data_IF_641749236117
#
_entry.id   IF_641749236117
#
_cell.length_a   1.000
_cell.length_b   1.000
_cell.length_c   1.000
_cell.angle_alpha   90.00
_cell.angle_beta   90.00
_cell.angle_gamma   90.00
#
_symmetry.space_group_name_H-M   'P 1'
#
loop_
_entity.id
_entity.type
_entity.pdbx_description
1 polymer ?
#
# COMPACT_ATOMS: atom_id res chain seq x y z
N UNK A 1 52.51 44.95 -50.59
CA UNK A 1 53.11 44.89 -49.20
C UNK A 1 52.48 44.39 -47.71
N UNK A 2 53.43 43.54 -47.66
CA UNK A 2 53.13 42.55 -46.89
C UNK A 2 53.41 42.68 -45.44
N UNK A 3 52.52 42.26 -44.62
CA UNK A 3 52.99 41.82 -42.81
C UNK A 3 52.06 41.40 -42.11
N UNK A 4 52.47 39.79 -41.93
CA UNK A 4 53.00 39.25 -41.28
C UNK A 4 51.91 39.17 -39.51
N UNK A 5 51.23 37.81 -39.68
CA UNK A 5 51.31 37.29 -38.46
C UNK A 5 50.68 38.01 -37.00
N UNK A 6 49.80 37.54 -36.23
CA UNK A 6 50.16 36.16 -35.51
C UNK A 6 48.72 35.95 -34.73
N UNK A 7 48.57 34.27 -34.39
CA UNK A 7 47.46 33.51 -33.82
C UNK A 7 47.03 33.83 -32.65
N UNK A 8 45.55 33.72 -32.55
CA UNK A 8 45.56 33.06 -31.36
C UNK A 8 44.02 32.09 -31.03
N UNK A 9 44.15 30.74 -30.93
CA UNK A 9 43.09 29.74 -30.70
C UNK A 9 42.26 30.13 -30.15
N UNK A 10 41.17 29.87 -30.34
CA UNK A 10 39.96 29.71 -29.46
C UNK A 10 39.05 28.52 -30.14
N UNK A 11 38.79 27.54 -29.36
CA UNK A 11 37.65 26.35 -29.78
C UNK A 11 36.74 26.47 -29.46
N UNK A 12 35.26 26.94 -30.14
CA UNK A 12 33.85 27.05 -29.75
C UNK A 12 33.64 25.58 -30.42
N UNK A 13 33.41 24.28 -29.66
CA UNK A 13 32.91 23.32 -29.94
C UNK A 13 31.12 23.55 -30.26
N UNK A 14 30.69 23.74 -31.49
CA UNK A 14 29.24 23.53 -31.47
C UNK A 14 28.62 21.99 -31.47
N UNK A 15 27.96 21.77 -30.06
CA UNK A 15 27.18 20.44 -29.98
C UNK A 15 26.00 20.46 -31.07
N UNK A 16 26.75 19.10 -32.09
CA UNK A 16 24.86 18.97 -33.41
C UNK A 16 24.75 18.15 -32.27
N UNK A 17 23.41 17.81 -32.06
CA UNK A 17 22.51 16.83 -31.44
C UNK A 17 22.51 15.81 -32.58
N UNK A 18 22.56 14.70 -32.27
CA UNK A 18 22.66 13.54 -33.33
C UNK A 18 20.79 12.40 -33.20
N UNK A 19 20.16 12.65 -34.51
CA UNK A 19 18.86 12.03 -34.31
C UNK A 19 19.35 10.29 -33.95
N UNK A 20 17.95 10.27 -33.30
CA UNK A 20 17.99 8.58 -33.09
C UNK A 20 17.63 7.93 -33.66
N UNK A 21 18.37 7.12 -33.31
CA UNK A 21 18.16 5.37 -34.09
C UNK A 21 17.97 4.63 -33.13
N UNK A 22 16.74 3.99 -32.96
CA UNK A 22 16.43 2.61 -32.43
C UNK A 22 17.71 1.85 -32.14
N UNK A 23 18.13 2.29 -30.98
CA UNK A 23 18.90 0.88 -30.29
C UNK A 23 18.29 0.55 -28.75
N UNK A 24 18.48 -0.46 -28.22
CA UNK A 24 18.33 -1.33 -27.28
C UNK A 24 19.48 -0.93 -26.44
N UNK A 25 19.36 -0.29 -25.01
CA UNK A 25 19.78 0.53 -24.32
C UNK A 25 20.49 -0.33 -23.44
N UNK A 26 21.02 -1.54 -23.23
CA UNK A 26 21.75 -2.33 -22.43
C UNK A 26 21.80 -0.84 -20.99
N UNK A 27 20.96 -0.93 -20.31
CA UNK A 27 21.31 -0.42 -18.84
C UNK A 27 22.96 -1.02 -18.42
N UNK A 28 23.90 -0.84 -18.44
CA UNK A 28 24.95 -1.24 -17.47
C UNK A 28 24.84 -0.74 -16.29
N UNK A 29 24.13 -2.24 -15.08
CA UNK A 29 24.08 -1.82 -13.61
C UNK A 29 25.20 -2.18 -12.69
N UNK A 30 25.85 -1.37 -12.19
CA UNK A 30 26.56 -1.68 -11.02
C UNK A 30 26.51 -2.73 -10.56
N UNK A 31 26.68 -4.40 -10.11
CA UNK A 31 26.30 -5.26 -9.02
C UNK A 31 26.73 -4.52 -8.00
N UNK A 32 25.26 -4.29 -7.04
CA UNK A 32 25.11 -4.06 -5.86
C UNK A 32 25.56 -5.03 -4.76
N UNK A 33 26.85 -4.37 -3.76
CA UNK A 33 27.23 -5.69 -3.44
C UNK A 33 26.21 -6.23 -2.27
N UNK A 34 26.03 -7.00 -1.90
CA UNK A 34 25.52 -8.38 -0.98
C UNK A 34 26.32 -7.69 0.20
N UNK A 35 25.97 -6.55 0.66
CA UNK A 35 26.42 -6.10 1.99
C UNK A 35 25.51 -6.94 3.06
N UNK A 36 26.18 -7.92 3.16
CA UNK A 36 25.38 -8.79 4.53
C UNK A 36 26.36 -8.19 5.85
N UNK A 37 27.18 -6.73 6.20
CA UNK A 37 27.67 -6.31 7.24
C UNK A 37 26.50 -4.90 7.36
N UNK A 38 25.80 -5.00 7.17
CA UNK A 38 24.80 -3.52 7.93
C UNK A 38 24.97 -3.97 9.71
N UNK A 39 25.81 -3.88 10.03
CA UNK A 39 26.01 -3.74 11.68
C UNK A 39 24.89 -2.90 12.00
N UNK A 40 23.69 -2.98 12.22
CA UNK A 40 22.76 -2.07 13.14
C UNK A 40 23.02 -1.58 13.71
N UNK A 41 23.81 -0.73 13.48
CA UNK A 41 23.38 1.01 14.37
C UNK A 41 21.82 1.26 14.40
N UNK A 42 21.18 0.77 15.79
CA UNK A 42 19.65 1.34 16.37
C UNK A 42 20.45 2.68 16.62
N UNK A 43 19.94 3.31 15.53
CA UNK A 43 20.02 5.40 15.21
C UNK A 43 18.76 5.46 16.17
N UNK A 44 19.17 6.17 17.09
CA UNK A 44 18.05 6.34 18.12
C UNK A 44 16.99 7.38 17.30
N UNK A 45 15.95 7.13 17.18
CA UNK A 45 15.11 7.22 16.31
C UNK A 45 13.89 8.25 16.94
N UNK A 46 14.93 9.67 16.54
CA UNK A 46 14.39 11.20 17.33
C UNK A 46 12.92 11.66 16.70
N UNK A 47 12.32 11.19 15.81
CA UNK A 47 11.47 11.53 14.68
C UNK A 47 10.32 11.18 14.99
N UNK A 48 9.77 11.58 14.17
CA UNK A 48 7.98 11.45 14.13
C UNK A 48 8.19 10.13 13.17
N UNK A 49 6.64 9.05 13.51
CA UNK A 49 6.73 7.72 13.37
C UNK A 49 6.14 7.98 11.13
N UNK A 50 6.76 7.67 10.61
CA UNK A 50 6.49 7.27 8.90
C UNK A 50 5.33 6.12 8.79
N UNK A 51 3.86 6.96 8.96
CA UNK A 51 2.71 6.29 8.77
C UNK A 51 2.65 5.37 7.60
N UNK A 52 2.25 5.85 6.50
CA UNK A 52 2.54 5.68 5.05
C UNK A 52 3.32 4.19 5.27
N UNK A 53 2.29 2.61 4.10
CA UNK A 53 2.83 2.36 4.06
C UNK A 53 3.38 1.99 2.95
N UNK A 54 4.76 1.07 3.00
CA UNK A 54 5.11 0.79 0.96
C UNK A 54 4.41 -0.85 0.79
N UNK A 55 4.09 -1.23 0.08
CA UNK A 55 3.47 -2.41 -0.35
C UNK A 55 3.93 -3.14 -1.23
N UNK A 56 4.39 -4.32 -1.31
CA UNK A 56 5.33 -5.29 -2.21
C UNK A 56 4.62 -6.63 -2.45
N UNK A 57 3.71 -6.53 -3.75
CA UNK A 57 2.98 -8.00 -4.41
C UNK A 57 3.87 -8.22 -5.41
N UNK A 58 3.73 -9.77 -5.15
CA UNK A 58 4.57 -10.56 -6.00
C UNK A 58 3.92 -11.95 -6.12
N UNK A 59 3.23 -11.86 -7.38
CA UNK A 59 2.49 -13.34 -7.94
C UNK A 59 3.71 -14.25 -8.66
N UNK A 60 3.37 -15.79 -8.77
CA UNK A 60 4.47 -16.47 -8.97
C UNK A 60 3.19 -17.28 -10.00
N UNK A 61 3.49 -18.37 -10.73
CA UNK A 61 3.43 -19.37 -11.76
C UNK A 61 4.08 -20.62 -11.56
N UNK A 62 3.44 -22.38 -11.72
CA UNK A 62 4.31 -23.33 -11.76
C UNK A 62 5.27 -23.17 -12.83
N UNK A 63 6.68 -24.02 -12.69
CA UNK A 63 7.48 -24.18 -13.83
C UNK A 63 6.71 -25.34 -14.79
N UNK A 64 6.08 -26.03 -14.27
CA UNK A 64 5.07 -27.05 -15.09
C UNK A 64 4.36 -26.60 -15.76
N UNK A 65 3.78 -25.32 -15.66
CA UNK A 65 2.76 -24.75 -16.49
C UNK A 65 3.13 -23.85 -18.05
N UNK A 66 4.56 -24.13 -18.35
CA UNK A 66 5.21 -23.77 -19.69
C UNK A 66 5.02 -24.78 -20.76
N UNK A 67 4.95 -25.97 -20.28
CA UNK A 67 4.49 -26.91 -21.44
C UNK A 67 3.29 -27.99 -22.15
N UNK A 68 2.14 -27.28 -21.22
CA UNK A 68 0.85 -27.91 -21.21
C UNK A 68 -0.09 -26.58 -22.38
N UNK A 69 -0.07 -27.13 -23.42
CA UNK A 69 -0.89 -26.92 -24.44
C UNK A 69 -2.07 -26.63 -23.96
N UNK A 70 -3.11 -25.63 -24.05
CA UNK A 70 -3.84 -25.31 -23.89
C UNK A 70 -5.36 -25.90 -24.47
N UNK A 71 -4.93 -27.54 -25.01
CA UNK A 71 -5.68 -28.01 -25.10
C UNK A 71 -6.71 -29.40 -24.13
N UNK A 72 -5.99 -29.23 -22.87
CA UNK A 72 -6.20 -30.09 -21.50
C UNK A 72 -6.87 -29.64 -21.10
N UNK A 73 -8.10 -29.38 -21.06
CA UNK A 73 -9.11 -28.56 -20.07
C UNK A 73 -8.92 -29.29 -18.73
N UNK A 74 -8.62 -28.60 -17.94
CA UNK A 74 -9.86 -28.69 -16.35
C UNK A 74 -8.96 -29.46 -15.41
N UNK A 75 -8.12 -28.55 -14.62
CA UNK A 75 -8.13 -28.97 -13.18
C UNK A 75 -8.54 -27.82 -12.76
N UNK A 76 -9.66 -28.32 -12.47
CA UNK A 76 -11.19 -28.44 -11.30
C UNK A 76 -10.18 -28.14 -10.23
N UNK A 77 -10.72 -27.13 -9.12
CA UNK A 77 -9.78 -27.30 -7.65
C UNK A 77 -11.06 -28.16 -7.17
N UNK A 78 -11.33 -29.32 -7.63
CA UNK A 78 -12.02 -30.57 -7.05
C UNK A 78 -11.12 -31.37 -5.95
N UNK A 79 -9.69 -31.76 -6.67
CA UNK A 79 -8.94 -32.91 -6.18
C UNK A 79 -8.13 -32.44 -5.25
N UNK A 80 -8.04 -31.26 -4.43
CA UNK A 80 -7.27 -31.62 -3.04
C UNK A 80 -7.55 -31.92 -1.64
N UNK A 81 -7.39 -32.53 -1.18
CA UNK A 81 -8.11 -32.84 -0.01
C UNK A 81 -8.16 -31.77 0.65
N UNK A 82 -9.19 -31.38 1.12
CA UNK A 82 -9.48 -30.63 2.21
C UNK A 82 -8.47 -30.37 3.22
N UNK A 83 -7.67 -29.18 3.22
CA UNK A 83 -6.44 -28.50 4.46
C UNK A 83 -4.93 -29.05 3.53
N UNK A 84 -4.92 -28.94 2.60
CA UNK A 84 -3.72 -29.01 1.80
C UNK A 84 -3.40 -27.59 1.56
N UNK A 85 -2.36 -27.14 2.02
CA UNK A 85 -1.98 -25.99 1.76
C UNK A 85 -1.41 -26.43 0.46
N UNK A 86 -1.42 -25.10 -1.05
CA UNK A 86 -0.73 -24.76 -1.81
C UNK A 86 0.48 -24.07 -2.25
N UNK A 87 1.19 -24.23 -2.85
CA UNK A 87 2.17 -22.85 -3.37
C UNK A 87 2.73 -22.68 -2.39
N UNK A 88 3.44 -20.93 -2.48
CA UNK A 88 3.51 -20.52 -1.11
C UNK A 88 3.13 -20.65 0.02
N UNK A 89 1.73 -21.11 0.12
CA UNK A 89 0.98 -21.65 1.32
C UNK A 89 2.00 -22.88 2.29
N UNK A 90 3.12 -23.17 1.62
CA UNK A 90 3.70 -24.33 1.98
C UNK A 90 4.94 -24.08 2.99
N UNK A 91 5.08 -22.33 2.67
CA UNK A 91 6.27 -22.32 3.67
C UNK A 91 6.26 -22.15 4.32
N UNK A 92 7.79 -22.45 5.58
CA UNK A 92 7.24 -23.06 7.21
C UNK A 92 7.29 -21.75 7.87
N UNK A 93 7.19 -21.42 8.94
CA UNK A 93 7.03 -20.38 9.54
C UNK A 93 8.84 -19.68 9.48
N UNK A 94 9.71 -20.50 9.90
CA UNK A 94 11.16 -19.78 9.54
C UNK A 94 11.19 -19.61 8.53
N UNK A 95 10.74 -19.47 7.05
CA UNK A 95 11.17 -19.34 5.89
C UNK A 95 10.22 -17.90 6.17
N UNK A 96 8.78 -17.67 6.63
CA UNK A 96 8.10 -16.33 6.60
C UNK A 96 9.01 -15.66 7.43
N UNK A 97 9.57 -16.16 8.93
CA UNK A 97 10.33 -14.75 9.61
C UNK A 97 11.66 -14.46 8.83
N UNK A 98 12.21 -15.14 7.89
CA UNK A 98 13.61 -15.01 7.02
C UNK A 98 12.99 -13.89 6.25
N UNK A 99 11.78 -13.99 5.06
CA UNK A 99 11.36 -12.94 4.47
C UNK A 99 10.79 -11.41 5.58
N UNK A 100 10.52 -11.65 7.05
CA UNK A 100 10.43 -10.50 7.33
C UNK A 100 11.41 -9.97 8.18
N UNK A 101 12.47 -10.95 8.50
CA UNK A 101 13.36 -10.36 8.98
C UNK A 101 14.32 -9.05 7.80
N UNK A 102 14.31 -10.02 6.39
CA UNK A 102 14.83 -8.79 5.80
C UNK A 102 14.08 -7.61 4.99
N UNK A 103 12.62 -7.63 5.84
CA UNK A 103 12.02 -6.45 5.43
C UNK A 103 12.18 -5.57 7.76
N UNK A 104 12.65 -6.17 7.96
CA UNK A 104 12.89 -5.34 9.43
C UNK A 104 11.53 -5.29 9.93
N UNK A 105 10.93 -6.47 9.78
CA UNK A 105 9.60 -6.41 10.81
C UNK A 105 9.15 -7.96 11.31
N UNK A 106 9.17 -8.26 12.41
CA UNK A 106 8.13 -9.67 12.93
C UNK A 106 7.00 -9.93 12.65
N UNK A 107 6.73 -11.28 12.67
CA UNK A 107 5.44 -11.94 12.72
C UNK A 107 4.48 -12.03 13.91
N UNK A 108 4.04 -11.28 14.58
CA UNK A 108 2.96 -11.29 15.69
C UNK A 108 1.97 -12.20 15.88
N UNK A 109 1.07 -12.48 14.95
CA UNK A 109 -0.13 -13.26 14.58
C UNK A 109 -0.49 -14.07 13.76
N UNK A 110 -1.27 -14.85 13.40
CA UNK A 110 -1.90 -14.87 12.41
C UNK A 110 -3.42 -15.51 12.32
N UNK A 111 -4.13 -15.36 11.36
CA UNK A 111 -5.06 -16.06 10.77
C UNK A 111 -5.02 -16.88 9.39
N UNK A 112 -5.87 -18.03 9.21
CA UNK A 112 -6.08 -18.22 8.07
C UNK A 112 -7.43 -19.35 7.66
N UNK A 113 -7.72 -18.75 6.01
CA UNK A 113 -9.13 -20.15 6.02
C UNK A 113 -8.24 -20.72 4.83
N UNK A 114 -9.44 -21.71 3.82
CA UNK A 114 -8.92 -22.62 3.00
C UNK A 114 -8.04 -21.48 1.75
N UNK A 115 -7.92 -20.12 1.60
CA UNK A 115 -7.44 -19.41 0.52
C UNK A 115 -6.22 -18.48 1.03
N UNK A 116 -6.03 -18.35 2.37
CA UNK A 116 -4.81 -17.33 2.38
C UNK A 116 -4.53 -17.55 3.75
N UNK A 117 -3.51 -17.20 3.99
CA UNK A 117 -3.08 -17.17 5.50
C UNK A 117 -2.31 -15.80 5.51
N UNK A 118 -3.00 -14.92 7.00
CA UNK A 118 -2.96 -13.54 6.79
C UNK A 118 -1.97 -13.57 8.53
N UNK A 119 -1.32 -12.64 8.46
CA UNK A 119 0.02 -11.89 9.58
C UNK A 119 -0.08 -10.73 9.45
N UNK A 120 -0.57 -10.64 11.17
CA UNK A 120 -0.16 -9.28 11.85
C UNK A 120 1.46 -9.56 12.25
N UNK A 121 1.91 -8.15 11.78
CA UNK A 121 3.52 -7.88 11.54
C UNK A 121 3.54 -6.96 12.84
N UNK A 122 4.77 -6.61 13.45
CA UNK A 122 4.98 -5.60 14.43
C UNK A 122 5.15 -4.45 13.41
N UNK A 123 5.36 -4.24 12.11
CA UNK A 123 5.41 -3.32 11.54
C UNK A 123 4.32 -3.05 9.85
N UNK A 124 3.50 -3.75 10.12
CA UNK A 124 1.83 -4.09 9.12
C UNK A 124 1.60 -5.41 9.31
N UNK A 125 1.20 -5.68 7.93
CA UNK A 125 0.85 -6.99 7.28
C UNK A 125 1.52 -7.90 6.23
N UNK A 126 1.43 -9.35 6.30
CA UNK A 126 1.40 -9.88 5.78
C UNK A 126 0.23 -10.95 5.13
N UNK A 127 0.17 -11.16 4.00
CA UNK A 127 -0.87 -11.79 2.76
C UNK A 127 -0.08 -13.30 2.35
N UNK A 128 -0.46 -14.05 2.41
CA UNK A 128 -0.21 -15.52 1.54
C UNK A 128 -1.00 -16.01 0.66
N UNK A 129 -1.04 -16.22 -0.16
CA UNK A 129 -1.79 -17.01 -1.37
C UNK A 129 -1.06 -18.01 -1.55
N UNK A 130 -1.78 -19.03 -2.33
CA UNK A 130 -1.04 -19.84 -3.09
C UNK A 130 0.08 -19.68 -4.12
N UNK A 131 0.03 -18.82 -4.48
CA UNK A 131 0.46 -18.04 -5.41
C UNK A 131 0.61 -16.79 -6.00
N UNK A 132 0.53 -15.73 -4.74
CA UNK A 132 0.55 -14.43 -4.39
C UNK A 132 0.78 -14.32 -2.98
N UNK A 133 2.17 -13.00 -2.84
CA UNK A 133 2.73 -12.76 -1.30
C UNK A 133 2.32 -11.32 -1.25
N UNK A 134 1.21 -10.84 -0.43
CA UNK A 134 1.54 -9.47 -0.44
C UNK A 134 2.26 -8.95 0.86
N UNK A 135 3.64 -8.19 1.23
CA UNK A 135 3.79 -7.87 2.13
C UNK A 135 3.96 -5.87 2.13
N UNK A 136 3.41 -5.67 3.41
CA UNK A 136 3.34 -4.20 3.67
C UNK A 136 4.05 -3.97 5.12
N UNK A 137 4.63 -2.84 4.79
CA UNK A 137 5.02 -2.45 5.73
C UNK A 137 5.51 -0.63 6.11
N UNK A 138 5.28 -0.37 7.30
CA UNK A 138 5.52 0.95 7.73
C UNK A 138 6.58 1.75 8.73
N UNK A 139 7.18 3.20 8.47
CA UNK A 139 8.29 3.47 9.33
C UNK A 139 9.57 3.13 8.42
N UNK A 140 10.44 2.94 9.42
CA UNK A 140 11.54 2.99 8.14
C UNK A 140 12.29 1.41 7.73
N UNK A 141 11.65 0.76 7.55
CA UNK A 141 11.37 -1.29 7.43
C UNK A 141 12.10 -0.88 6.14
N UNK A 142 12.88 -2.05 5.88
CA UNK A 142 13.90 -2.27 4.27
C UNK A 142 13.12 -3.84 3.58
N UNK A 143 11.60 -3.11 3.28
CA UNK A 143 10.68 -3.95 2.40
C UNK A 143 11.39 -4.68 1.77
N UNK A 144 11.91 -3.77 0.21
CA UNK A 144 12.46 -4.35 -0.62
C UNK A 144 13.48 -5.15 -0.67
N UNK A 145 14.10 -5.67 0.14
CA UNK A 145 15.73 -6.65 0.79
C UNK A 145 14.72 -7.64 0.90
N UNK A 146 13.78 -8.32 1.23
CA UNK A 146 12.84 -9.31 0.69
C UNK A 146 12.79 -10.06 -0.08
N UNK A 147 12.69 -9.11 -0.92
CA UNK A 147 12.58 -9.77 -2.78
C UNK A 147 13.68 -10.95 -3.45
N UNK A 148 15.01 -11.09 -2.70
CA UNK A 148 15.95 -12.19 -3.48
C UNK A 148 15.26 -13.36 -2.43
N UNK A 149 15.27 -12.89 -1.08
CA UNK A 149 14.99 -14.12 -0.40
C UNK A 149 12.98 -14.80 -0.78
N UNK A 150 12.73 -13.92 -1.40
CA UNK A 150 10.92 -14.79 -1.51
C UNK A 150 11.66 -15.42 -2.94
N UNK A 151 11.92 -14.85 -4.03
CA UNK A 151 12.33 -15.59 -4.95
C UNK A 151 12.95 -17.11 -4.74
N UNK A 152 13.92 -17.43 -3.62
CA UNK A 152 14.50 -18.16 -3.81
C UNK A 152 13.76 -18.78 -2.98
N UNK A 153 12.91 -18.68 -1.97
CA UNK A 153 11.87 -19.88 -1.49
C UNK A 153 11.04 -19.93 -2.43
N UNK A 154 10.39 -19.24 -3.51
CA UNK A 154 9.37 -19.74 -4.46
C UNK A 154 10.48 -20.63 -5.38
N UNK A 155 11.55 -20.79 -5.85
CA UNK A 155 11.81 -21.97 -6.41
C UNK A 155 12.21 -22.60 -5.69
N UNK A 156 12.33 -22.92 -4.33
CA UNK A 156 12.52 -24.45 -3.60
C UNK A 156 10.86 -24.99 -3.87
N UNK A 157 9.96 -24.05 -3.82
CA UNK A 157 8.44 -25.04 -4.09
C UNK A 157 7.46 -25.18 -5.77
N UNK A 158 9.10 -25.05 -6.51
CA UNK A 158 8.74 -24.69 -8.02
C UNK A 158 8.07 -24.12 -8.65
N UNK A 159 8.19 -22.86 -8.32
CA UNK A 159 7.27 -21.69 -8.69
C UNK A 159 8.46 -20.34 -9.17
N UNK A 160 8.03 -19.37 -10.22
CA UNK A 160 8.67 -18.72 -10.68
C UNK A 160 7.99 -17.56 -10.69
N UNK A 161 8.54 -16.45 -10.81
CA UNK A 161 7.73 -14.80 -10.56
C UNK A 161 7.31 -14.61 -11.69
N UNK A 162 6.40 -14.25 -11.83
CA UNK A 162 5.35 -13.71 -13.27
C UNK A 162 5.07 -12.40 -12.96
N UNK A 163 4.65 -11.74 -12.14
CA UNK A 163 4.32 -10.40 -11.90
C UNK A 163 5.03 -9.83 -10.07
N UNK A 164 5.80 -8.46 -10.36
CA UNK A 164 5.90 -8.25 -9.41
C UNK A 164 4.87 -6.25 -9.45
N UNK A 165 4.53 -5.75 -8.84
CA UNK A 165 4.26 -4.69 -8.12
C UNK A 165 4.77 -4.10 -6.71
N UNK A 166 5.48 -2.71 -6.79
CA UNK A 166 5.83 -2.16 -5.93
C UNK A 166 4.97 -1.18 -5.38
N UNK A 167 4.46 -0.26 -4.31
CA UNK A 167 4.02 1.10 -4.40
C UNK A 167 3.56 1.74 -2.94
N UNK A 168 4.34 2.63 -3.24
CA UNK A 168 4.03 3.36 -1.93
C UNK A 168 3.64 5.20 -2.26
N UNK A 169 2.79 5.85 -0.97
CA UNK A 169 3.25 7.46 -0.82
C UNK A 169 4.40 7.68 -0.97
N UNK A 170 4.66 9.23 -1.30
CA UNK A 170 6.02 10.07 -0.58
C UNK A 170 5.93 10.14 0.64
N UNK A 171 7.27 9.80 0.78
CA UNK A 171 7.33 9.85 2.29
C UNK A 171 7.01 11.05 3.27
N UNK A 172 6.85 11.15 4.48
CA UNK A 172 6.82 12.44 5.11
C UNK A 172 8.31 12.83 5.53
N UNK A 173 9.44 11.90 5.54
CA UNK A 173 10.81 12.07 6.52
C UNK A 173 11.52 11.26 5.37
N UNK A 174 11.27 11.21 4.42
CA UNK A 174 12.50 10.64 3.51
C UNK A 174 14.31 10.61 4.17
N UNK A 175 13.84 11.47 4.53
CA UNK A 175 15.38 10.95 5.13
C UNK A 175 15.99 10.53 6.39
N UNK A 176 15.07 9.66 6.83
CA UNK A 176 15.08 8.86 7.59
C UNK A 176 14.92 7.23 7.35
N UNK A 177 14.64 7.52 6.35
CA UNK A 177 14.56 6.17 5.01
C UNK A 177 15.92 5.28 5.05
N UNK A 178 15.65 4.06 5.37
CA UNK A 178 17.29 3.39 5.35
C UNK A 178 17.05 2.54 3.65
N UNK A 179 18.26 2.30 3.11
CA UNK A 179 18.48 1.94 1.55
C UNK A 179 17.78 0.57 1.83
N UNK A 180 17.00 0.12 0.53
CA UNK A 180 16.55 1.42 -0.61
C UNK A 180 15.93 2.23 -0.67
N UNK A 181 14.95 2.28 0.34
CA UNK A 181 13.85 3.61 0.26
C UNK A 181 14.42 4.73 0.59
N UNK A 182 15.33 5.11 0.58
CA UNK A 182 16.17 6.78 0.61
C UNK A 182 15.06 7.67 -0.32
N UNK A 183 15.05 7.55 -2.07
CA UNK A 183 13.94 7.63 -2.96
C UNK A 183 13.75 6.90 -3.86
N UNK A 184 12.65 7.19 -4.63
CA UNK A 184 11.77 6.15 -5.86
C UNK A 184 13.09 5.82 -6.59
N UNK A 185 13.68 6.45 -7.25
CA UNK A 185 14.72 6.37 -7.86
C UNK A 185 15.93 5.30 -7.50
N UNK A 186 16.69 5.62 -5.96
CA UNK A 186 16.93 4.51 -5.72
C UNK A 186 16.40 2.90 -5.50
N UNK A 187 14.80 3.31 -5.21
CA UNK A 187 14.49 1.30 -5.13
C UNK A 187 14.26 1.00 -6.64
N UNK A 188 14.10 2.24 -7.66
CA UNK A 188 14.07 1.55 -8.86
C UNK A 188 15.26 0.63 -9.20
N UNK A 189 16.26 1.29 -9.06
CA UNK A 189 17.68 0.94 -9.38
C UNK A 189 18.18 -0.65 -8.35
N UNK A 190 17.44 -0.78 -7.39
CA UNK A 190 17.60 -2.05 -6.17
C UNK A 190 16.56 -2.81 -7.26
N UNK A 191 15.44 -2.29 -7.46
CA UNK A 191 14.53 -3.63 -8.16
C UNK A 191 15.13 -3.96 -9.51
N UNK A 192 15.66 -3.28 -10.25
CA UNK A 192 16.54 -3.62 -11.28
C UNK A 192 17.83 -4.36 -11.74
N UNK A 193 18.18 -4.12 -9.86
CA UNK A 193 19.48 -5.11 -9.34
C UNK A 193 19.63 -6.27 -9.53
N UNK A 194 18.21 -6.79 -9.16
CA UNK A 194 18.09 -7.90 -9.51
C UNK A 194 17.62 -8.77 -10.49
N UNK A 195 19.13 -9.83 -11.00
CA UNK A 195 18.76 -10.32 -12.45
C UNK A 195 18.11 -11.35 -12.61
N UNK A 196 17.28 -11.66 -11.21
CA UNK A 196 16.20 -12.39 -11.74
C UNK A 196 14.98 -12.01 -11.64
N UNK A 197 14.71 -10.89 -11.39
CA UNK A 197 13.49 -9.95 -11.91
C UNK A 197 13.87 -9.38 -13.48
N UNK A 198 15.09 -8.56 -13.30
CA UNK A 198 15.31 -8.29 -15.08
C UNK A 198 15.33 -9.09 -16.40
N UNK A 199 16.01 -10.13 -16.38
CA UNK A 199 15.93 -11.07 -17.20
C UNK A 199 14.58 -12.29 -17.43
N UNK A 200 13.46 -11.57 -16.46
CA UNK A 200 12.28 -12.41 -17.43
C UNK A 200 10.95 -11.22 -16.71
N UNK A 201 11.47 -10.31 -16.35
CA UNK A 201 10.43 -9.14 -16.40
C UNK A 201 10.69 -8.09 -17.09
N UNK A 202 9.87 -7.32 -17.80
CA UNK A 202 10.17 -6.11 -18.06
C UNK A 202 9.09 -5.49 -17.21
N UNK A 203 9.82 -4.11 -16.39
CA UNK A 203 9.30 -3.13 -15.63
C UNK A 203 9.40 -1.82 -15.58
N UNK A 204 8.67 -1.03 -15.42
CA UNK A 204 8.40 0.56 -15.41
C UNK A 204 7.87 0.70 -13.76
N UNK A 205 8.43 2.33 -13.69
CA UNK A 205 8.25 3.14 -12.64
C UNK A 205 7.19 4.15 -12.83
N UNK A 206 6.61 4.38 -12.61
CA UNK A 206 5.25 5.74 -12.75
C UNK A 206 5.29 6.41 -10.91
N UNK A 207 5.03 7.75 -11.32
CA UNK A 207 4.69 8.65 -10.55
C UNK A 207 3.32 9.47 -10.19
N UNK A 208 1.95 9.11 -9.93
CA UNK A 208 1.01 9.54 -9.75
C UNK A 208 0.88 10.96 -8.96
N UNK A 209 0.11 11.81 -8.89
CA UNK A 209 -0.27 12.88 -8.60
C UNK A 209 0.70 13.99 -8.51
N UNK A 210 0.21 15.11 -7.38
CA UNK A 210 0.86 16.66 -7.95
C UNK A 210 2.69 16.13 -7.16
N UNK A 211 3.64 16.55 -7.56
CA UNK A 211 4.90 16.47 -7.28
C UNK A 211 5.27 16.77 -5.66
N UNK A 212 4.28 18.44 -5.46
CA UNK A 212 4.63 19.24 -4.53
C UNK A 212 4.04 19.00 -3.05
N UNK A 213 3.03 18.10 -3.79
CA UNK A 213 2.01 17.05 -2.72
C UNK A 213 1.93 15.38 -2.42
N UNK A 214 0.67 15.05 -1.70
CA UNK A 214 0.77 14.13 -2.10
C UNK A 214 0.73 13.46 -3.09
N UNK A 215 1.62 12.47 -3.03
CA UNK A 215 1.71 11.69 -5.03
C UNK A 215 2.20 9.92 -4.57
N UNK A 216 1.76 9.34 -5.76
CA UNK A 216 1.60 7.88 -5.25
C UNK A 216 2.64 7.38 -6.12
N UNK A 217 4.07 6.74 -6.00
CA UNK A 217 5.05 5.84 -6.55
C UNK A 217 4.55 3.98 -7.09
N UNK A 218 4.51 4.54 -8.46
CA UNK A 218 4.05 2.43 -8.56
C UNK A 218 5.30 2.10 -9.45
N UNK A 219 5.74 1.10 -8.87
CA UNK A 219 6.97 -0.20 -10.00
C UNK A 219 5.84 -1.00 -10.19
N UNK A 220 5.88 -1.45 -11.30
CA UNK A 220 4.79 -2.71 -12.23
C UNK A 220 6.38 -3.64 -13.58
N UNK A 221 5.81 -4.67 -13.18
CA UNK A 221 6.90 -5.50 -13.73
C UNK A 221 6.17 -6.99 -14.14
N UNK A 222 6.17 -7.09 -15.25
CA UNK A 222 5.39 -8.13 -15.73
C UNK A 222 6.23 -9.35 -16.89
N UNK A 223 5.70 -10.26 -16.75
CA UNK A 223 6.54 -11.05 -18.38
C UNK A 223 5.66 -10.34 -19.51
N UNK A 224 6.41 -10.21 -20.57
CA UNK A 224 6.65 -9.54 -21.94
C UNK A 224 5.59 -10.50 -22.53
N UNK A 225 5.17 -11.44 -22.50
CA UNK A 225 4.58 -12.86 -23.06
C UNK A 225 3.56 -13.27 -22.32
N UNK A 226 2.64 -12.09 -21.36
CA UNK A 226 1.09 -13.29 -20.73
C UNK A 226 0.38 -13.68 -22.48
N UNK A 227 0.86 -14.82 -21.99
CA UNK A 227 -0.63 -15.57 -22.81
C UNK A 227 -1.73 -15.13 -22.05
N UNK A 228 -2.89 -14.48 -22.54
CA UNK A 228 -4.06 -14.12 -21.98
C UNK A 228 -5.25 -15.39 -21.28
N UNK A 229 -4.34 -16.63 -21.32
CA UNK A 229 -5.07 -17.83 -20.86
C UNK A 229 -5.03 -18.20 -19.45
N UNK A 230 -5.40 -17.27 -18.68
CA UNK A 230 -5.41 -17.65 -17.29
C UNK A 230 -6.61 -16.74 -17.05
N UNK A 231 -7.67 -17.03 -16.72
CA UNK A 231 -9.37 -16.76 -16.39
C UNK A 231 -8.83 -16.49 -15.47
N UNK A 232 -8.24 -14.68 -15.45
CA UNK A 232 -8.03 -13.89 -14.14
C UNK A 232 -9.32 -13.48 -13.59
N UNK A 233 -10.06 -13.83 -13.05
CA UNK A 233 -10.55 -13.22 -11.90
C UNK A 233 -10.03 -11.99 -11.66
N UNK A 234 -11.30 -10.56 -12.14
CA UNK A 234 -10.64 -9.44 -12.18
C UNK A 234 -9.95 -9.23 -11.15
N UNK A 235 -8.83 -8.60 -10.77
CA UNK A 235 -8.27 -7.91 -9.38
C UNK A 235 -8.68 -6.35 -9.40
N UNK A 236 -8.53 -5.98 -7.92
CA UNK A 236 -8.41 -4.42 -7.76
C UNK A 236 -7.88 -4.55 -6.07
N UNK A 237 -7.38 -3.44 -5.72
CA UNK A 237 -7.33 -3.16 -4.51
C UNK A 237 -7.12 -1.42 -4.18
N UNK A 238 -8.64 -1.03 -3.58
CA UNK A 238 -8.68 0.13 -2.70
C UNK A 238 -7.86 0.06 -1.83
N UNK A 239 -6.92 1.30 -1.94
CA UNK A 239 -6.38 1.82 -0.38
C UNK A 239 -6.92 3.58 0.16
N UNK A 240 -7.22 3.43 1.30
CA UNK A 240 -7.33 4.68 2.06
C UNK A 240 -6.38 5.28 3.06
N UNK A 241 -5.44 6.34 2.97
CA UNK A 241 -4.70 6.87 3.53
C UNK A 241 -4.92 8.10 4.12
N UNK A 242 -5.26 7.64 5.57
CA UNK A 242 -6.28 9.15 6.30
C UNK A 242 -5.28 9.70 7.19
N UNK A 243 -5.24 11.13 7.27
CA UNK A 243 -4.15 12.18 7.88
C UNK A 243 -4.49 13.03 8.64
N UNK A 244 -4.13 12.95 9.75
CA UNK A 244 -4.86 14.14 10.32
C UNK A 244 -6.25 14.11 11.07
N UNK A 245 -6.11 12.79 11.91
CA UNK A 245 -7.50 12.00 12.18
C UNK A 245 -7.99 12.59 13.34
N UNK A 246 -9.25 12.53 13.60
CA UNK A 246 -9.94 13.44 14.66
C UNK A 246 -9.21 12.47 15.98
N UNK A 247 -9.00 13.86 17.01
CA UNK A 247 -8.23 13.40 17.84
C UNK A 247 -8.68 12.60 19.22
N UNK A 248 -10.55 12.63 19.33
CA UNK A 248 -10.88 11.86 20.03
C UNK A 248 -11.40 10.03 19.63
N UNK A 249 -10.72 10.30 17.79
CA UNK A 249 -11.31 8.59 17.50
C UNK A 249 -9.10 8.25 17.83
N UNK A 250 -8.34 9.04 17.73
CA UNK A 250 -7.33 8.94 17.74
C UNK A 250 -6.53 8.33 19.80
N UNK A 251 -7.35 9.57 20.44
CA UNK A 251 -7.30 8.69 21.85
C UNK A 251 -7.44 7.26 22.03
N UNK A 252 -8.90 6.08 21.32
CA UNK A 252 -8.71 5.20 21.57
C UNK A 252 -7.86 4.14 21.13
N UNK A 253 -6.82 4.64 20.76
CA UNK A 253 -5.72 4.05 20.43
C UNK A 253 -4.21 4.09 21.07
N UNK A 254 -4.25 4.61 22.02
CA UNK A 254 -3.44 4.80 23.32
C UNK A 254 -3.52 3.63 24.17
N UNK A 255 -2.59 2.41 24.56
CA UNK A 255 -2.00 2.11 24.94
C UNK A 255 -2.98 1.21 26.40
N UNK A 256 -2.74 2.71 27.07
CA UNK A 256 -3.00 3.09 28.63
C UNK A 256 -4.30 3.45 28.88
N UNK A 257 -5.12 3.56 27.44
CA UNK A 257 -6.49 4.17 28.15
C UNK A 257 -7.37 2.32 28.30
N UNK A 258 -6.93 1.49 28.44
CA UNK A 258 -7.32 0.20 28.57
C UNK A 258 -6.39 -0.69 29.53
N UNK A 259 -5.59 -0.14 30.00
CA UNK A 259 -4.93 -0.61 31.03
C UNK A 259 -5.38 -0.72 32.43
N UNK A 260 -5.29 -1.66 33.33
CA UNK A 260 -6.29 -1.96 34.68
C UNK A 260 -5.21 -1.15 35.53
N UNK A 261 -4.15 -1.26 35.75
CA UNK A 261 -2.73 -0.73 36.32
C UNK A 261 -1.21 -0.73 35.94
N UNK A 262 -0.85 0.33 36.22
CA UNK A 262 0.59 1.00 35.70
C UNK A 262 1.69 -0.41 36.01
N UNK A 263 1.35 -0.82 36.94
CA UNK A 263 2.74 -1.34 37.64
C UNK A 263 2.66 -3.36 37.06
N UNK A 264 1.82 -3.64 36.22
CA UNK A 264 1.95 -5.02 35.97
C UNK A 264 2.68 -5.28 35.15
N UNK A 265 3.50 -6.20 34.42
CA UNK A 265 4.35 -6.15 33.47
C UNK A 265 3.32 -6.75 32.57
N UNK A 266 3.03 -6.27 30.73
CA UNK A 266 2.37 -6.22 29.84
C UNK A 266 1.92 -8.23 29.51
N UNK A 267 1.08 -8.97 29.45
CA UNK A 267 1.21 -10.14 29.17
C UNK A 267 0.84 -10.29 27.26
N UNK A 268 1.56 -11.10 26.58
CA UNK A 268 0.87 -11.39 25.09
C UNK A 268 -0.71 -11.42 24.93
N UNK A 269 -0.52 -11.67 26.35
CA UNK A 269 -2.63 -12.01 26.36
C UNK A 269 -3.16 -10.47 25.81
N UNK A 270 -2.52 -9.28 26.58
CA UNK A 270 -3.20 -8.01 27.29
C UNK A 270 -3.40 -7.55 25.69
N UNK A 271 -2.15 -7.53 24.76
CA UNK A 271 -2.31 -7.15 23.78
C UNK A 271 -3.38 -7.18 22.80
N UNK A 272 -3.31 -8.37 22.73
CA UNK A 272 -4.65 -8.82 22.02
C UNK A 272 -6.13 -8.36 22.62
N UNK A 273 -6.16 -8.39 23.89
CA UNK A 273 -7.17 -8.32 24.18
C UNK A 273 -7.81 -6.88 24.08
N UNK A 274 -6.69 -5.98 24.91
CA UNK A 274 -6.63 -4.63 24.17
C UNK A 274 -7.01 -4.04 22.84
N UNK A 275 -6.11 -4.86 22.03
CA UNK A 275 -6.55 -4.28 20.27
C UNK A 275 -8.18 -5.21 19.53
N UNK A 276 -8.92 -5.72 20.82
CA UNK A 276 -10.26 -6.24 20.47
C UNK A 276 -11.04 -5.29 21.00
N UNK A 277 -10.85 -4.56 22.28
CA UNK A 277 -11.47 -3.26 22.80
C UNK A 277 -11.11 -2.24 21.85
N UNK A 278 -10.09 -1.76 21.62
CA UNK A 278 -9.74 -1.07 20.46
C UNK A 278 -10.42 -0.66 19.42
N UNK A 279 -10.86 -2.68 18.71
CA UNK A 279 -11.64 -2.77 17.50
C UNK A 279 -12.73 -1.99 17.55
N UNK A 280 -13.73 -2.81 18.60
CA UNK A 280 -14.88 -2.78 19.22
C UNK A 280 -15.22 -0.86 19.65
N UNK A 281 -14.39 -0.24 20.59
CA UNK A 281 -14.73 1.01 20.45
C UNK A 281 -14.85 2.22 19.10
N UNK A 282 -14.07 2.11 18.73
CA UNK A 282 -13.61 2.32 17.00
C UNK A 282 -14.73 2.18 16.22
N UNK A 283 -15.51 0.86 16.40
CA UNK A 283 -16.16 0.21 15.39
C UNK A 283 -15.59 -0.11 14.23
N UNK A 284 -14.68 -0.59 14.36
CA UNK A 284 -13.69 -1.84 13.12
C UNK A 284 -14.89 -2.69 12.81
N UNK A 285 -15.08 -3.45 13.95
CA UNK A 285 -15.69 -4.57 13.12
C UNK A 285 -16.72 -4.76 12.30
N UNK A 286 -17.64 -3.01 12.30
CA UNK A 286 -18.08 -2.75 11.29
C UNK A 286 -18.39 -2.23 9.97
N UNK A 287 -16.75 -2.10 9.80
CA UNK A 287 -16.43 -2.32 8.43
C UNK A 287 -15.96 -3.58 7.85
N UNK A 288 -15.93 -4.61 8.04
CA UNK A 288 -15.32 -5.70 7.87
C UNK A 288 -16.46 -6.87 8.32
N UNK A 289 -17.62 -6.58 7.92
CA UNK A 289 -18.74 -7.26 8.37
C UNK A 289 -19.19 -8.84 7.81
N UNK A 290 -18.68 -9.68 9.04
CA UNK A 290 -18.56 -11.18 8.50
C UNK A 290 -17.18 -12.01 8.47
N UNK A 291 -16.40 -10.81 8.47
CA UNK A 291 -14.93 -11.06 8.54
C UNK A 291 -14.26 -12.03 9.73
N UNK A 292 -12.66 -12.59 9.85
CA UNK A 292 -12.41 -12.92 10.97
C UNK A 292 -11.21 -11.83 10.87
N UNK A 293 -11.37 -11.14 12.14
CA UNK A 293 -10.58 -10.10 12.13
C UNK A 293 -9.79 -11.10 13.15
N UNK A 294 -8.09 -10.68 13.25
CA UNK A 294 -7.29 -10.74 13.82
C UNK A 294 -6.41 -9.31 14.19
N UNK A 295 -6.05 -8.94 15.90
CA UNK A 295 -5.43 -7.34 15.57
C UNK A 295 -4.49 -7.44 16.72
N UNK A 296 -3.67 -6.38 16.91
CA UNK A 296 -2.62 -6.06 17.64
C UNK A 296 -2.77 -4.76 18.25
N UNK A 297 -2.43 -4.28 19.58
CA UNK A 297 -1.98 -2.75 19.92
C UNK A 297 -0.92 -3.05 20.18
N UNK A 298 -0.52 -1.66 20.27
CA UNK A 298 1.03 -1.10 20.44
C UNK A 298 1.20 -0.15 21.33
N UNK A 299 2.35 -0.48 22.47
CA UNK A 299 2.92 0.20 23.23
C UNK A 299 3.72 1.39 22.88
N UNK A 300 3.50 2.74 23.31
CA UNK A 300 2.74 3.32 23.80
C UNK A 300 1.09 3.79 23.21
N UNK A 301 0.83 3.35 21.81
CA UNK A 301 0.42 3.77 21.48
C UNK A 301 0.32 2.83 20.02
N UNK A 302 -0.88 2.98 19.73
CA UNK A 302 -0.86 2.28 18.00
C UNK A 302 -1.87 0.84 17.82
N UNK A 303 -2.53 0.58 16.60
CA UNK A 303 -2.84 -0.57 16.41
C UNK A 303 -2.84 -0.96 14.70
N UNK A 304 -2.96 -2.37 14.87
CA UNK A 304 -2.69 -3.08 13.45
C UNK A 304 -3.84 -4.31 13.28
N UNK A 305 -4.53 -4.16 12.18
CA UNK A 305 -5.32 -5.25 12.07
C UNK A 305 -4.80 -5.84 10.58
N UNK A 306 -5.77 -7.46 10.39
CA UNK A 306 -6.14 -7.95 9.30
C UNK A 306 -7.46 -8.66 9.54
N UNK A 307 -8.30 -8.20 8.46
CA UNK A 307 -9.58 -9.05 8.50
C UNK A 307 -9.64 -10.24 7.10
N UNK A 308 -9.90 -11.32 7.17
CA UNK A 308 -10.24 -12.30 6.17
C UNK A 308 -11.57 -12.56 5.65
N UNK A 309 -12.50 -12.89 4.74
CA UNK A 309 -13.24 -12.55 3.90
C UNK A 309 -13.53 -13.83 2.63
N UNK A 310 -13.11 -14.51 2.75
CA UNK A 310 -13.33 -15.86 1.86
C UNK A 310 -11.70 -15.58 1.23
N UNK A 311 -12.04 -15.64 -0.34
CA UNK A 311 -10.46 -14.54 -0.86
C UNK A 311 -9.99 -13.60 -0.48
N UNK A 312 -10.54 -12.80 -0.51
CA UNK A 312 -10.40 -11.25 0.37
C UNK A 312 -10.08 -10.95 1.92
N UNK A 313 -8.88 -9.66 1.46
CA UNK A 313 -8.53 -9.12 3.09
C UNK A 313 -8.72 -7.50 2.91
N UNK A 314 -8.84 -7.40 4.52
CA UNK A 314 -9.24 -6.11 4.72
C UNK A 314 -7.86 -6.01 5.64
N UNK A 315 -7.16 -4.68 5.64
CA UNK A 315 -6.26 -4.27 6.63
C UNK A 315 -6.61 -2.73 7.06
N UNK A 316 -5.66 -2.59 8.06
CA UNK A 316 -6.08 -1.29 8.81
C UNK A 316 -4.71 -0.80 9.80
N UNK A 317 -3.76 -0.09 9.79
CA UNK A 317 -3.24 0.60 10.18
C UNK A 317 -2.84 2.12 11.09
N UNK A 318 -3.10 2.08 12.11
CA UNK A 318 -3.36 3.29 12.94
C UNK A 318 -1.95 3.53 13.91
N UNK A 319 -1.64 5.33 13.55
CA UNK A 319 -0.54 5.52 14.31
C UNK A 319 -1.48 6.73 15.27
N UNK A 320 -1.83 6.88 16.32
CA UNK A 320 -2.44 8.10 16.63
C UNK A 320 -1.74 9.83 17.11
N UNK A 321 -0.45 9.44 17.40
CA UNK A 321 0.48 10.13 17.37
C UNK A 321 0.07 12.01 16.92
N UNK A 322 -0.01 12.89 18.11
CA UNK A 322 -0.06 13.58 17.49
C UNK A 322 0.71 15.01 16.85
N UNK A 323 0.26 15.31 15.83
CA UNK A 323 0.79 16.39 14.49
C UNK A 323 1.45 15.13 13.33
N UNK A 324 1.05 13.94 13.70
CA UNK A 324 1.26 13.32 12.36
C UNK A 324 0.18 11.70 12.27
N UNK A 325 -0.68 11.82 13.02
CA UNK A 325 -1.95 10.98 13.39
C UNK A 325 -2.22 9.76 11.87
N UNK A 326 -2.29 8.95 11.88
CA UNK A 326 -2.42 8.50 10.19
C UNK A 326 -3.35 7.28 11.02
N UNK A 327 -4.06 6.77 9.57
CA UNK A 327 -4.98 5.50 9.65
C UNK A 327 -4.75 5.46 8.12
N UNK A 328 -5.06 3.84 7.86
CA UNK A 328 -4.75 3.33 6.89
C UNK A 328 -6.12 2.38 6.63
N UNK A 329 -6.43 2.05 5.39
CA UNK A 329 -7.60 1.33 5.37
C UNK A 329 -7.43 0.53 3.57
N UNK A 330 -6.81 -0.51 3.81
CA UNK A 330 -6.93 -1.13 2.04
C UNK A 330 -7.61 -2.80 2.23
N UNK A 331 -8.11 -2.61 0.97
CA UNK A 331 -8.96 -4.21 0.53
C UNK A 331 -8.95 -4.35 -0.86
N UNK A 332 -8.89 -5.61 -0.99
CA UNK A 332 -9.25 -6.54 -1.95
C UNK A 332 -10.51 -6.81 -2.14
N UNK A 333 -11.19 -6.30 -1.56
CA UNK A 333 -12.53 -7.06 -1.57
C UNK A 333 -13.34 -6.68 -3.09
N UNK A 334 -13.78 -7.23 -3.55
CA UNK A 334 -14.49 -7.17 -4.83
C UNK A 334 -15.78 -6.95 -4.75
N UNK A 335 -16.11 -5.55 -4.98
CA UNK A 335 -17.61 -5.10 -4.49
C UNK A 335 -18.15 -4.45 -5.46
N UNK A 336 -19.39 -4.10 -5.97
CA UNK A 336 -19.86 -3.13 -7.24
C UNK A 336 -19.55 -1.80 -7.34
N UNK A 337 -19.78 -1.58 -5.93
CA UNK A 337 -19.63 -0.42 -5.18
C UNK A 337 -19.04 0.46 -4.16
N UNK A 338 -18.18 1.03 -3.95
CA UNK A 338 -16.93 0.83 -2.80
C UNK A 338 -17.57 2.69 -1.74
N UNK A 339 -18.74 2.99 -2.54
CA UNK A 339 -19.15 4.15 -1.88
C UNK A 339 -19.52 4.35 -0.45
N UNK A 340 -19.99 3.34 0.26
CA UNK A 340 -20.67 3.05 1.80
C UNK A 340 -19.79 2.81 2.08
N UNK A 341 -18.24 1.82 1.83
CA UNK A 341 -17.39 1.69 2.58
C UNK A 341 -16.58 2.77 2.87
N UNK A 342 -16.10 3.69 1.93
CA UNK A 342 -15.44 4.85 1.88
C UNK A 342 -16.29 5.70 2.94
N UNK A 343 -17.36 5.88 2.75
CA UNK A 343 -18.29 6.82 3.31
C UNK A 343 -17.78 6.10 5.42
N UNK A 344 -18.31 4.88 5.31
CA UNK A 344 -17.77 4.62 6.25
C UNK A 344 -16.67 4.49 6.92
N UNK A 345 -15.28 4.41 6.53
CA UNK A 345 -13.59 4.72 6.68
C UNK A 345 -13.73 5.96 7.31
N UNK A 346 -14.24 6.61 6.36
CA UNK A 346 -13.97 8.50 6.51
C UNK A 346 -15.03 8.52 7.68
N UNK A 347 -15.97 8.29 7.96
CA UNK A 347 -16.63 8.86 9.07
C UNK A 347 -16.11 8.56 10.37
N UNK A 348 -15.51 7.00 10.58
CA UNK A 348 -14.88 6.40 11.84
C UNK A 348 -13.83 7.44 11.86
N UNK A 349 -12.71 7.69 11.18
CA UNK A 349 -11.77 8.40 11.26
C UNK A 349 -11.76 9.85 11.34
N UNK A 350 -12.49 10.20 10.33
CA UNK A 350 -12.78 12.11 10.49
C UNK A 350 -11.61 12.68 10.09
N UNK A 351 -10.78 12.26 9.09
CA UNK A 351 -9.39 12.96 8.81
C UNK A 351 -9.71 13.97 8.27
N UNK A 352 -8.83 15.12 8.62
CA UNK A 352 -8.80 16.37 7.77
C UNK A 352 -8.49 16.25 6.31
N UNK A 353 -7.55 15.10 5.74
CA UNK A 353 -7.16 15.05 4.29
C UNK A 353 -6.95 13.16 4.64
N UNK A 354 -7.60 12.98 3.27
CA UNK A 354 -6.99 11.72 2.68
C UNK A 354 -6.36 11.48 1.22
N UNK A 355 -5.35 10.38 1.39
CA UNK A 355 -5.60 9.34 -0.28
C UNK A 355 -6.11 8.44 -0.37
N UNK A 356 -6.90 8.42 -1.54
CA UNK A 356 -7.82 7.12 -2.29
C UNK A 356 -6.55 6.74 -2.89
N UNK A 357 -6.12 5.61 -3.41
CA UNK A 357 -5.32 4.89 -4.48
C UNK A 357 -6.19 3.24 -5.05
N UNK A 358 -6.67 3.27 -5.88
CA UNK A 358 -7.42 2.09 -6.97
C UNK A 358 -6.11 1.38 -7.75
N UNK A 359 -5.99 0.37 -7.87
CA UNK A 359 -4.85 -0.78 -8.41
C UNK A 359 -6.17 -1.61 -9.00
N UNK A 360 -5.58 -1.87 -9.86
CA UNK A 360 -6.68 -2.76 -10.58
C UNK A 360 -6.91 -2.89 -11.80
N UNK A 361 -7.45 -3.86 -12.53
CA UNK A 361 -7.05 -4.46 -14.07
C UNK A 361 -8.38 -4.04 -14.67
N UNK A 362 -8.36 -4.34 -16.12
CA UNK A 362 -9.29 -3.30 -16.61
C UNK A 362 -10.84 -3.67 -16.37
N UNK A 363 -10.83 -5.14 -16.21
CA UNK A 363 -12.24 -5.93 -16.05
C UNK A 363 -12.63 -5.65 -14.46
N UNK A 364 -11.91 -5.34 -13.69
CA UNK A 364 -12.05 -4.80 -12.45
C UNK A 364 -12.71 -3.71 -12.44
N UNK A 365 -12.27 -2.56 -13.53
CA UNK A 365 -12.56 -1.04 -13.40
C UNK A 365 -13.96 -1.23 -13.87
N UNK A 366 -14.26 -1.67 -14.78
CA UNK A 366 -15.79 -2.09 -15.65
C UNK A 366 -16.50 -2.22 -14.99
N UNK A 367 -16.56 -3.46 -13.84
CA UNK A 367 -17.40 -3.90 -12.57
C UNK A 367 -17.60 -2.74 -11.56
N UNK A 368 -16.91 -1.78 -11.26
CA UNK A 368 -17.25 -0.88 -10.52
C UNK A 368 -18.32 0.19 -10.97
N UNK A 369 -19.45 0.16 -10.51
CA UNK A 369 -21.12 1.29 -10.80
C UNK A 369 -20.18 2.40 -10.68
N UNK A 370 -19.49 2.63 -9.64
CA UNK A 370 -19.75 4.46 -8.93
C UNK A 370 -18.10 4.69 -8.44
N UNK A 371 -17.21 4.92 -9.35
CA UNK A 371 -15.98 5.01 -9.06
C UNK A 371 -15.25 6.83 -9.18
N UNK A 372 -15.26 7.09 -7.37
CA UNK A 372 -15.19 8.69 -6.92
C UNK A 372 -13.94 8.69 -7.67
N UNK A 373 -12.76 8.02 -8.25
CA UNK A 373 -11.45 8.26 -8.62
C UNK A 373 -11.98 9.40 -10.04
N UNK A 374 -12.61 8.44 -11.22
CA UNK A 374 -12.75 8.60 -12.39
C UNK A 374 -14.32 9.45 -12.87
N UNK A 375 -15.26 9.73 -11.96
CA UNK A 375 -16.48 10.15 -12.06
C UNK A 375 -16.01 11.80 -12.19
N UNK A 376 -16.95 12.28 -12.65
CA UNK A 376 -16.58 14.03 -12.78
C UNK A 376 -17.58 14.57 -11.77
N UNK A 377 -17.82 15.74 -11.63
CA UNK A 377 -18.50 16.95 -10.60
C UNK A 377 -18.74 16.23 -9.80
N UNK A 378 -19.91 15.29 -9.64
CA UNK A 378 -20.70 14.56 -8.36
C UNK A 378 -19.36 13.93 -7.69
N UNK A 379 -18.64 13.38 -7.88
CA UNK A 379 -17.22 12.63 -7.00
C UNK A 379 -16.48 13.33 -6.46
N UNK A 380 -16.37 15.17 -6.85
CA UNK A 380 -15.48 15.84 -7.20
C UNK A 380 -15.47 15.76 -5.28
N UNK A 381 -16.61 15.34 -4.51
CA UNK A 381 -17.23 15.91 -3.45
C UNK A 381 -17.86 14.64 -2.65
N UNK A 382 -17.29 14.26 -1.24
CA UNK A 382 -17.44 13.17 -0.65
C UNK A 382 -18.30 13.74 0.77
N UNK A 383 -19.60 13.32 0.91
CA UNK A 383 -20.36 14.02 2.03
C UNK A 383 -20.66 12.75 2.90
N UNK A 384 -20.00 13.31 4.48
CA UNK A 384 -20.36 12.13 5.62
C UNK A 384 -20.79 12.67 6.25
N UNK A 385 -22.02 12.14 6.68
CA UNK A 385 -23.09 12.48 7.98
C UNK A 385 -22.81 11.77 8.99
N UNK A 386 -22.64 13.03 9.86
CA UNK A 386 -22.54 12.56 11.70
C UNK A 386 -23.83 12.43 12.16
N UNK A 387 -23.63 11.28 13.28
CA UNK A 387 -24.84 10.78 13.44
C UNK A 387 -25.23 11.44 14.88
N UNK A 388 -24.57 12.11 15.73
CA UNK A 388 -24.58 12.65 16.90
C UNK A 388 -24.66 13.68 16.62
N UNK A 389 -24.89 14.81 15.36
CA UNK A 389 -25.13 16.03 15.88
C UNK A 389 -25.70 16.72 14.56
N UNK A 390 -26.40 15.68 13.53
CA UNK A 390 -26.83 16.44 12.52
C UNK A 390 -25.79 17.40 11.70
N UNK A 391 -24.56 17.27 11.87
CA UNK A 391 -23.25 17.88 11.37
C UNK A 391 -23.08 16.64 10.07
N UNK A 392 -22.76 17.73 8.87
CA UNK A 392 -22.28 17.04 7.87
C UNK A 392 -20.57 17.53 7.34
N UNK A 393 -19.50 16.44 7.41
CA UNK A 393 -18.57 17.08 6.88
C UNK A 393 -18.24 16.77 5.22
N UNK A 394 -18.14 17.77 4.59
CA UNK A 394 -18.01 17.87 3.40
C UNK A 394 -16.48 17.43 2.42
N UNK A 395 -15.61 16.53 1.81
CA UNK A 395 -14.15 16.69 1.59
C UNK A 395 -14.32 16.94 -0.12
N UNK A 396 -13.57 17.72 -0.50
CA UNK A 396 -13.24 18.32 -1.58
C UNK A 396 -12.00 17.84 -2.29
N UNK A 397 -12.11 17.19 -3.64
CA UNK A 397 -11.31 16.05 -4.23
C UNK A 397 -10.10 17.32 -4.64
N UNK A 398 -9.23 17.41 -4.14
CA UNK A 398 -8.14 18.60 -4.65
C UNK A 398 -7.31 18.25 -5.63
N UNK A 399 -6.65 16.60 -6.24
CA UNK A 399 -6.52 16.58 -7.30
C UNK A 399 -6.64 15.24 -7.67
N UNK A 400 -6.73 15.00 -8.70
CA UNK A 400 -6.67 13.13 -9.38
C UNK A 400 -5.79 12.13 -10.58
N UNK A 401 -4.67 11.44 -10.44
CA UNK A 401 -4.46 11.40 -11.22
C UNK A 401 -4.50 10.04 -11.78
N UNK A 402 -4.51 9.23 -12.82
CA UNK A 402 -4.50 7.84 -13.77
C UNK A 402 -3.75 7.79 -14.49
N UNK A 403 -3.03 6.71 -14.74
CA UNK A 403 -2.35 5.96 -15.76
C UNK A 403 -2.52 4.55 -15.69
N UNK A 404 -2.41 3.88 -16.95
CA UNK A 404 -2.76 2.79 -17.78
C UNK A 404 -1.05 2.05 -17.57
N UNK A 405 -0.90 1.00 -16.61
CA UNK A 405 0.68 0.61 -16.70
C UNK A 405 0.07 -1.09 -17.07
N UNK A 406 1.04 -1.13 -18.25
CA UNK A 406 0.95 -2.31 -19.14
C UNK A 406 -0.21 -2.69 -19.57
N UNK A 407 -0.32 -3.65 -19.94
CA UNK A 407 -1.95 -4.20 -20.97
C UNK A 407 -2.73 -3.90 -20.65
N UNK A 408 -2.89 -4.07 -18.97
CA UNK A 408 -4.50 -4.63 -18.30
C UNK A 408 -4.29 -3.52 -16.93
N UNK A 409 -3.40 -3.10 -16.42
CA UNK A 409 -3.44 -2.65 -15.27
C UNK A 409 -3.43 -1.76 -15.29
N UNK A 410 -4.43 -0.79 -14.08
CA UNK A 410 -4.80 0.39 -14.00
C UNK A 410 -4.83 0.85 -12.55
N UNK A 411 -3.93 2.35 -12.59
CA UNK A 411 -3.40 2.96 -10.93
C UNK A 411 -4.56 4.16 -11.27
N UNK A 412 -5.04 4.22 -10.25
CA UNK A 412 -5.63 5.68 -9.58
C UNK A 412 -5.57 6.43 -8.62
N UNK A 413 -6.00 7.37 -8.47
CA UNK A 413 -5.56 8.36 -6.76
C UNK A 413 -6.41 9.42 -7.09
N UNK A 414 -6.50 10.06 -5.93
CA UNK A 414 -6.96 11.36 -5.84
C UNK A 414 -6.75 11.46 -3.98
N UNK A 415 -7.30 13.39 -4.31
CA UNK A 415 -6.38 13.69 -2.74
C UNK A 415 -7.46 14.01 -2.81
N UNK A 416 -7.90 14.24 -1.03
CA UNK A 416 -8.88 14.68 -0.61
C UNK A 416 -8.93 15.74 0.62
N UNK A 417 -9.44 16.64 0.96
CA UNK A 417 -9.41 17.90 1.90
C UNK A 417 -10.76 18.24 2.64
N UNK A 418 -10.66 18.10 3.69
CA UNK A 418 -11.91 18.61 4.48
C UNK A 418 -12.43 20.13 4.39
N UNK A 419 -13.18 20.31 3.72
CA UNK A 419 -14.07 21.66 3.73
C UNK A 419 -14.48 22.23 4.96
N UNK A 420 -13.70 23.29 5.17
CA UNK A 420 -14.09 23.71 6.64
C UNK A 420 -15.61 24.77 6.37
N UNK A 421 -16.77 24.64 7.86
CA UNK A 421 -17.76 25.53 7.41
C UNK A 421 -17.86 27.00 6.97
N UNK A 422 -18.16 27.48 5.50
CA UNK A 422 -18.52 28.39 5.16
C UNK A 422 -18.91 29.40 6.18
N UNK A 423 -18.54 30.31 6.52
CA UNK A 423 -18.91 31.32 7.66
C UNK A 423 -20.15 31.85 7.31
N UNK A 424 -20.34 31.76 6.68
CA UNK A 424 -21.95 32.45 6.00
C UNK A 424 -23.60 32.14 6.45
N UNK A 425 -23.25 30.47 7.17
CA UNK A 425 -24.42 29.15 7.32
C UNK A 425 -24.19 30.01 9.02
N UNK A 426 -24.06 30.57 9.69
CA UNK A 426 -23.86 30.98 10.96
C UNK A 426 -25.09 32.38 11.00
N UNK A 427 -25.05 33.30 10.18
CA UNK A 427 -25.60 34.38 9.55
C UNK A 427 -27.33 33.95 9.98
N UNK A 428 -27.50 32.80 9.66
CA UNK A 428 -29.11 32.66 8.97
C UNK A 428 -29.48 32.00 10.39
N UNK A 429 -29.23 31.96 11.11
CA UNK A 429 -29.59 31.56 12.51
C UNK A 429 -30.16 31.87 13.50
N UNK A 430 -29.15 33.46 13.34
CA UNK A 430 -29.47 34.57 14.61
C UNK A 430 -30.48 35.75 13.87
N UNK A 431 -30.56 35.78 12.90
CA UNK A 431 -32.03 36.19 12.35
C UNK A 431 -32.94 36.03 12.21
N UNK A 432 -32.93 34.25 12.60
CA UNK A 432 -34.48 33.95 13.20
C UNK A 432 -35.19 33.91 14.05
N UNK A 433 -34.11 34.66 15.40
CA UNK A 433 -34.47 34.65 16.87
C UNK A 433 -34.40 35.97 17.55
N UNK A 434 -34.73 36.92 16.39
CA UNK A 434 -35.08 38.35 16.81
C UNK A 434 -36.08 38.97 16.24
N UNK A 435 -37.25 38.76 16.73
CA UNK A 435 -38.57 39.69 16.73
C UNK A 435 -39.19 38.94 17.56
N UNK A 436 -39.86 40.06 18.46
CA UNK A 436 -40.99 40.73 18.65
C UNK A 436 -40.95 41.18 20.18
N UNK A 437 -40.66 42.41 20.23
CA UNK A 437 -40.98 43.08 21.62
C UNK A 437 -41.93 44.65 21.10
N UNK A 438 -42.69 44.45 21.45
CA UNK A 438 -43.62 45.89 21.65
C UNK A 438 -44.56 46.03 22.50
#
# INVERSE_FOLDING_TARGET
MAFTEETHSTSSSDNEVPATVGGTATHFHPAVPEDDNDSGQERDYTGMFEGPEKTLEVVFRRVSDEYTDASTGDLTPMQTPPNTKLGLRNLTREQLDRICARARCTILSCISNQYLDAYVLSESSLFVYPYMLVLKTCGTTTLLRCIATLIDLGRTLGLEIDWVGYSRKNFNFPGDQSFPHQSFHQELDYLYSHRNLCERLDGSGYTLGPVTGDHWFVFVADQTLRSKALDCDTDRVLNIMMFDIDEQVAELFYYNRYQESDDEPIAENDMKRIAAAQTKAAGIDSLCPGALIDSAAFEPCGYSMNAVLFRSYSTMHITPETGSSYASFETNQKVSSYKSLISNVIRTFRPKRFVMTLMADEGGLQQITENPLTDNASAAKIVVPFEKSGMKCSYKRASTASIKVEEDCCCLMGNWVLEEPSKQSYSATQRARGISIS
#
